data_IF_048189572805
#
_entry.id   IF_048189572805
#
_cell.length_a   1.000
_cell.length_b   1.000
_cell.length_c   1.000
_cell.angle_alpha   90.00
_cell.angle_beta   90.00
_cell.angle_gamma   90.00
#
_symmetry.space_group_name_H-M   'P 1'
#
loop_
_entity.id
_entity.type
_entity.pdbx_description
1 polymer ?
#
# COMPACT_ATOMS: atom_id res chain seq x y z
N UNK A 1 23.70 10.18 12.55
CA UNK A 1 24.25 10.94 10.67
C UNK A 1 22.84 10.38 10.00
N UNK A 2 22.11 9.78 10.34
CA UNK A 2 20.37 9.47 9.50
C UNK A 2 19.68 11.02 9.67
N UNK A 3 19.72 11.14 10.62
CA UNK A 3 18.78 12.61 11.15
C UNK A 3 18.74 13.91 10.38
N UNK A 4 20.04 14.33 9.39
CA UNK A 4 20.49 15.31 9.16
C UNK A 4 20.39 15.67 7.53
N UNK A 5 20.02 14.49 6.86
CA UNK A 5 19.92 14.44 5.70
C UNK A 5 18.29 13.91 5.62
N UNK A 6 17.69 14.12 6.54
CA UNK A 6 15.91 13.50 6.59
C UNK A 6 15.72 15.21 6.59
N UNK A 7 15.88 16.28 7.51
CA UNK A 7 15.40 17.42 7.50
C UNK A 7 15.22 18.06 5.72
N UNK A 8 16.39 17.68 4.89
CA UNK A 8 16.85 18.26 3.79
C UNK A 8 15.65 17.82 2.65
N UNK A 9 15.41 16.69 2.32
CA UNK A 9 14.80 15.48 2.27
C UNK A 9 13.28 15.41 2.08
N UNK A 10 13.24 15.67 3.57
CA UNK A 10 11.34 15.40 4.10
C UNK A 10 10.67 16.48 3.51
N UNK A 11 11.22 17.89 3.24
CA UNK A 11 9.94 18.95 3.21
C UNK A 11 9.47 18.71 1.74
N UNK A 12 10.77 18.37 0.46
CA UNK A 12 10.20 18.51 -0.81
C UNK A 12 9.74 16.93 -1.17
N UNK A 13 10.24 16.02 -0.72
CA UNK A 13 10.14 14.39 -0.73
C UNK A 13 7.95 14.61 0.10
N UNK A 14 7.80 15.26 1.38
CA UNK A 14 6.54 15.62 1.98
C UNK A 14 5.52 16.29 1.31
N UNK A 15 6.01 17.07 0.08
CA UNK A 15 5.31 18.05 -1.14
C UNK A 15 5.18 17.29 -1.95
N UNK A 16 6.16 16.38 -2.42
CA UNK A 16 5.81 16.38 -3.61
C UNK A 16 4.54 14.94 -3.32
N UNK A 17 5.08 13.68 -2.43
CA UNK A 17 3.76 13.04 -1.79
C UNK A 17 2.46 13.80 -1.22
N UNK A 18 2.07 14.62 -0.93
CA UNK A 18 1.22 15.41 -0.77
C UNK A 18 0.34 15.68 -1.87
N UNK A 19 1.28 16.41 -2.88
CA UNK A 19 1.07 16.90 -3.96
C UNK A 19 0.46 15.45 -5.02
N UNK A 20 1.11 14.38 -4.99
CA UNK A 20 0.74 13.12 -5.34
C UNK A 20 -0.91 12.88 -4.92
N UNK A 21 -1.17 12.51 -3.41
CA UNK A 21 -2.27 12.41 -2.97
C UNK A 21 -3.39 13.72 -3.62
N UNK A 22 -3.01 15.02 -3.24
CA UNK A 22 -4.33 15.98 -3.92
C UNK A 22 -4.72 15.77 -5.08
N UNK A 23 -3.39 15.30 -6.11
CA UNK A 23 -3.95 15.24 -7.83
C UNK A 23 -3.99 14.33 -8.53
N UNK A 24 -4.06 13.08 -7.27
CA UNK A 24 -4.15 11.42 -7.63
C UNK A 24 -3.51 10.85 -9.02
N UNK A 25 -2.31 11.67 -8.72
CA UNK A 25 -0.89 11.14 -9.86
C UNK A 25 0.41 11.12 -9.01
N UNK A 26 1.03 10.22 -9.08
CA UNK A 26 2.21 9.71 -8.26
C UNK A 26 3.43 10.27 -9.43
N UNK A 27 4.72 10.34 -9.67
CA UNK A 27 5.69 10.22 -10.81
C UNK A 27 6.01 9.20 -11.13
N UNK A 28 5.56 8.83 -12.42
CA UNK A 28 6.08 7.62 -13.27
C UNK A 28 7.44 7.35 -12.99
N UNK A 29 8.42 7.81 -12.46
CA UNK A 29 9.92 7.57 -11.92
C UNK A 29 9.16 6.59 -10.77
N UNK A 30 8.29 6.48 -9.77
CA UNK A 30 8.25 6.01 -8.53
C UNK A 30 7.35 4.72 -9.00
N UNK A 31 7.31 4.51 -10.14
CA UNK A 31 6.41 3.02 -10.60
C UNK A 31 7.40 2.23 -11.18
N UNK A 32 9.16 2.34 -11.14
CA UNK A 32 9.51 2.04 -10.65
C UNK A 32 10.40 1.44 -9.63
N UNK A 33 9.92 0.06 -9.34
CA UNK A 33 9.99 -0.07 -7.85
C UNK A 33 10.73 -1.81 -8.38
N UNK A 34 11.60 -2.51 -7.42
CA UNK A 34 12.26 -3.62 -7.60
C UNK A 34 11.88 -4.08 -7.38
N UNK A 35 10.96 -5.12 -8.30
CA UNK A 35 10.24 -5.92 -7.36
C UNK A 35 10.26 -7.71 -7.45
N UNK A 36 10.83 -8.09 -6.38
CA UNK A 36 11.51 -9.52 -6.74
C UNK A 36 10.09 -10.20 -5.86
N UNK A 37 9.34 -11.07 -6.79
CA UNK A 37 8.58 -12.10 -5.86
C UNK A 37 9.17 -12.92 -5.70
N UNK A 38 8.66 -13.01 -3.97
CA UNK A 38 9.35 -14.57 -3.30
C UNK A 38 8.06 -15.55 -3.03
N UNK A 39 7.73 -16.80 -4.14
CA UNK A 39 7.10 -17.88 -3.58
C UNK A 39 7.11 -18.35 -2.63
N UNK A 40 6.15 -18.56 -1.57
CA UNK A 40 5.84 -19.26 -0.64
C UNK A 40 4.95 -20.35 -1.11
N UNK A 41 5.08 -21.73 -0.49
CA UNK A 41 4.60 -22.72 -0.85
C UNK A 41 2.77 -22.79 -0.85
N UNK A 42 2.29 -23.21 -1.44
CA UNK A 42 0.91 -23.74 -1.80
C UNK A 42 0.23 -24.02 -0.44
N UNK A 43 -0.59 -22.87 0.39
CA UNK A 43 -2.17 -23.05 1.32
C UNK A 43 -2.81 -22.65 0.59
N UNK A 44 -4.05 -23.69 0.44
CA UNK A 44 -4.83 -23.91 -0.31
C UNK A 44 -6.46 -23.70 0.46
N UNK A 45 -6.21 -22.28 0.25
CA UNK A 45 -7.68 -21.23 0.39
C UNK A 45 -7.11 -19.34 -0.34
N UNK A 46 -7.54 -19.72 -1.38
CA UNK A 46 -7.44 -18.27 -2.49
C UNK A 46 -8.66 -17.28 -2.50
N UNK A 47 -8.21 -16.21 -1.35
CA UNK A 47 -8.78 -15.12 -1.74
C UNK A 47 -8.89 -14.62 -3.33
N UNK A 48 -9.14 -14.22 -4.29
CA UNK A 48 -8.49 -13.96 -5.34
C UNK A 48 -7.40 -13.61 -5.49
N UNK A 49 -6.29 -14.38 -5.91
CA UNK A 49 -5.08 -13.90 -5.57
C UNK A 49 -4.39 -12.76 -7.01
N UNK A 50 -5.75 -11.93 -7.40
CA UNK A 50 -5.87 -10.49 -8.57
C UNK A 50 -6.60 -9.65 -7.51
N UNK A 51 -7.15 -9.72 -6.53
CA UNK A 51 -7.79 -8.59 -6.27
C UNK A 51 -6.58 -8.19 -5.32
N UNK A 52 -5.91 -8.33 -4.52
CA UNK A 52 -5.11 -7.12 -3.74
C UNK A 52 -3.46 -7.18 -4.17
N UNK A 53 -2.62 -6.67 -3.91
CA UNK A 53 -1.53 -6.42 -4.46
C UNK A 53 -0.82 -7.60 -4.01
N UNK A 54 0.16 -8.24 -4.63
CA UNK A 54 1.01 -9.11 -4.00
C UNK A 54 2.04 -8.96 -3.15
N UNK A 55 2.30 -7.52 -2.37
CA UNK A 55 3.20 -6.41 -1.64
C UNK A 55 2.42 -6.47 -0.82
N UNK A 56 0.94 -6.91 -0.50
CA UNK A 56 0.02 -6.77 0.69
C UNK A 56 0.52 -7.67 1.81
N UNK A 57 1.02 -7.80 2.75
CA UNK A 57 0.69 -8.18 3.84
C UNK A 57 0.34 -8.26 5.13
N UNK A 58 -0.02 -7.01 5.50
CA UNK A 58 -1.21 -7.00 6.80
C UNK A 58 -2.54 -7.10 6.01
N UNK A 59 -3.43 -7.71 7.19
CA UNK A 59 -4.48 -8.31 7.14
C UNK A 59 -4.42 -9.79 6.10
N UNK A 60 -3.27 -10.43 5.99
CA UNK A 60 -3.43 -11.75 4.76
C UNK A 60 -2.57 -12.84 5.73
N UNK A 61 -3.46 -14.06 5.89
CA UNK A 61 -2.95 -15.34 6.49
C UNK A 61 -1.40 -14.95 5.54
N UNK A 62 -0.93 -15.48 6.32
CA UNK A 62 0.77 -16.31 5.55
C UNK A 62 1.61 -14.98 5.35
N UNK A 63 1.38 -14.34 4.92
CA UNK A 63 2.57 -13.10 4.51
C UNK A 63 3.13 -12.70 5.13
N UNK A 64 3.82 -12.78 6.47
CA UNK A 64 4.81 -12.35 7.31
C UNK A 64 6.01 -12.05 6.59
N UNK A 65 6.43 -12.30 5.18
CA UNK A 65 7.45 -12.39 4.58
C UNK A 65 8.14 -10.96 3.66
N UNK A 66 7.16 -9.96 3.85
CA UNK A 66 7.55 -8.72 2.82
C UNK A 66 8.26 -7.77 3.73
N UNK A 67 8.39 -7.68 5.72
CA UNK A 67 8.85 -7.09 6.02
C UNK A 67 10.70 -7.77 6.22
N UNK A 68 10.77 -9.03 5.78
CA UNK A 68 11.98 -9.81 5.96
C UNK A 68 12.48 -9.32 4.60
N UNK A 69 11.73 -9.69 3.65
CA UNK A 69 12.25 -9.02 2.03
C UNK A 69 12.73 -7.63 1.96
N UNK A 70 12.19 -7.00 2.93
CA UNK A 70 12.58 -5.54 3.17
C UNK A 70 13.53 -5.15 3.49
N UNK A 71 13.87 -5.42 4.67
CA UNK A 71 14.99 -5.94 5.63
C UNK A 71 16.51 -6.37 4.70
N UNK A 72 16.28 -7.31 3.73
CA UNK A 72 17.51 -7.77 2.90
C UNK A 72 17.13 -6.60 2.08
N UNK A 73 16.42 -6.58 1.39
CA UNK A 73 16.81 -5.23 0.18
C UNK A 73 17.33 -4.26 0.55
N UNK A 74 17.32 -4.02 1.77
CA UNK A 74 17.71 -2.90 2.45
C UNK A 74 19.46 -2.89 2.38
N UNK A 75 19.87 -4.54 3.76
CA UNK A 75 21.07 -5.09 3.23
C UNK A 75 21.86 -5.60 2.39
N UNK A 76 21.00 -5.96 1.06
CA UNK A 76 21.79 -5.54 -0.51
C UNK A 76 21.80 -4.64 -0.29
N UNK A 77 21.07 -3.03 -0.74
CA UNK A 77 21.86 -1.86 -0.97
C UNK A 77 23.44 -1.47 -0.47
N UNK A 78 22.91 -1.72 1.12
CA UNK A 78 24.61 -1.44 1.66
C UNK A 78 25.60 -2.31 1.40
N UNK A 79 25.29 -3.49 0.89
CA UNK A 79 26.68 -4.58 0.52
C UNK A 79 27.11 -4.26 -0.46
N UNK A 80 26.46 -3.28 -1.81
CA UNK A 80 26.43 -2.94 -3.07
C UNK A 80 27.19 -1.97 -2.82
N UNK A 81 27.19 -1.14 -1.92
CA UNK A 81 27.42 0.74 -1.84
C UNK A 81 26.49 1.56 -2.74
N UNK A 82 25.50 0.88 -2.73
CA UNK A 82 23.91 1.45 -3.10
C UNK A 82 24.02 2.69 -2.63
N UNK A 83 23.43 4.00 -2.61
CA UNK A 83 22.17 4.48 -1.90
C UNK A 83 21.19 4.33 -1.40
N UNK A 84 20.83 3.91 -0.23
CA UNK A 84 19.50 3.30 0.00
C UNK A 84 18.61 3.83 1.38
N UNK A 85 17.40 4.54 0.39
CA UNK A 85 16.33 5.06 1.16
C UNK A 85 15.50 4.46 1.81
N UNK A 86 14.65 4.76 2.46
CA UNK A 86 12.97 3.85 3.12
C UNK A 86 12.94 5.17 3.41
N UNK A 87 11.84 5.01 2.83
CA UNK A 87 10.17 5.97 3.31
C UNK A 87 8.86 5.29 3.69
N UNK A 88 8.67 5.69 4.96
CA UNK A 88 7.53 4.80 5.96
C UNK A 88 6.56 5.53 6.19
N UNK A 89 5.17 5.82 5.74
CA UNK A 89 4.02 6.23 5.73
C UNK A 89 3.38 5.51 6.72
N UNK A 90 2.68 6.33 7.51
CA UNK A 90 1.71 5.99 8.47
C UNK A 90 0.35 6.94 8.27
N UNK A 91 -0.97 6.07 8.09
CA UNK A 91 -1.60 6.99 7.45
C UNK A 91 -2.74 7.38 9.15
N UNK A 92 -2.71 8.60 9.16
CA UNK A 92 -3.62 9.04 10.85
C UNK A 92 -5.06 8.73 10.41
N UNK A 93 -5.71 8.08 11.25
CA UNK A 93 -7.49 7.39 11.17
C UNK A 93 -7.72 7.06 9.75
N UNK A 94 -6.88 6.12 8.91
CA UNK A 94 -6.81 5.48 7.61
C UNK A 94 -8.26 4.97 6.81
N UNK A 95 -8.85 4.74 8.44
CA UNK A 95 -10.67 4.12 7.85
C UNK A 95 -11.39 5.60 7.94
N UNK A 96 -11.63 6.56 8.66
CA UNK A 96 -12.25 7.44 8.64
C UNK A 96 -11.27 8.46 7.39
N UNK A 97 -10.49 8.29 6.47
CA UNK A 97 -10.04 8.98 5.65
C UNK A 97 -10.68 8.31 4.39
N UNK A 98 -11.40 7.18 4.23
CA UNK A 98 -12.05 6.76 3.15
C UNK A 98 -12.98 7.53 2.71
N UNK A 99 -12.81 7.43 1.27
CA UNK A 99 -14.08 7.87 0.44
C UNK A 99 -14.93 6.68 0.03
N UNK A 100 -16.28 6.81 0.81
CA UNK A 100 -17.01 5.65 0.62
C UNK A 100 -17.59 5.80 -0.67
N UNK A 101 -17.88 6.85 -1.54
CA UNK A 101 -18.35 6.30 -2.60
C UNK A 101 -17.61 5.99 -3.57
N UNK A 102 -15.86 6.06 -3.87
CA UNK A 102 -14.74 5.66 -4.17
C UNK A 102 -14.81 4.43 -4.03
N UNK A 103 -14.89 3.26 -2.86
CA UNK A 103 -15.17 2.24 -2.18
C UNK A 103 -16.04 1.40 -2.94
N UNK A 104 -17.38 2.20 -2.82
CA UNK A 104 -18.43 1.31 -3.66
C UNK A 104 -18.36 1.19 -4.79
N UNK A 105 -17.54 2.41 -5.84
CA UNK A 105 -17.02 2.29 -6.91
C UNK A 105 -16.22 1.36 -7.24
N UNK A 106 -15.19 0.88 -6.65
CA UNK A 106 -13.89 -0.37 -6.46
C UNK A 106 -14.95 -1.35 -5.97
N UNK A 107 -15.96 -1.71 -5.70
CA UNK A 107 -16.15 -2.99 -4.90
C UNK A 107 -17.35 -3.43 -6.50
N UNK A 108 -18.15 -2.41 -7.16
CA UNK A 108 -18.86 -2.82 -8.53
C UNK A 108 -17.50 -3.09 -9.29
N UNK A 109 -16.28 -2.14 -9.28
CA UNK A 109 -15.34 -2.82 -10.38
C UNK A 109 -14.65 -4.49 -10.07
N UNK A 110 -15.00 -5.02 -8.89
CA UNK A 110 -14.46 -6.05 -8.34
C UNK A 110 -15.20 -7.17 -8.80
N UNK A 111 -16.57 -6.66 -9.12
CA UNK A 111 -17.72 -7.65 -9.65
C UNK A 111 -18.90 -7.79 -8.17
N UNK A 112 -18.76 -7.36 -7.13
CA UNK A 112 -19.85 -7.11 -6.14
C UNK A 112 -21.12 -6.23 -6.94
N UNK A 113 -21.90 -7.06 -7.12
CA UNK A 113 -23.30 -6.48 -7.45
C UNK A 113 -24.99 -6.36 -6.44
N UNK A 114 -25.47 -6.01 -6.84
CA UNK A 114 -26.99 -6.29 -6.32
C UNK A 114 -26.96 -6.37 -4.82
N UNK A 115 -27.76 -7.00 -4.43
CA UNK A 115 -27.98 -7.31 -2.50
C UNK A 115 -26.89 -6.89 -1.99
N UNK A 116 -26.26 -7.69 -2.61
CA UNK A 116 -24.39 -7.64 -1.71
C UNK A 116 -23.83 -6.15 -1.52
N UNK A 117 -24.30 -5.81 -2.94
CA UNK A 117 -23.44 -4.10 -3.02
C UNK A 117 -24.26 -3.27 -2.26
N UNK A 118 -25.46 -3.86 -2.04
CA UNK A 118 -26.67 -2.34 -1.54
C UNK A 118 -26.29 -3.54 0.24
N UNK A 119 -26.01 -4.15 0.73
CA UNK A 119 -25.70 -4.53 1.96
C UNK A 119 -24.64 -3.60 2.55
N UNK A 120 -23.32 -3.76 1.44
CA UNK A 120 -21.78 -2.51 1.89
C UNK A 120 -22.19 -1.46 1.80
N UNK A 121 -23.20 -0.66 1.23
CA UNK A 121 -23.81 0.76 0.85
C UNK A 121 -24.31 1.14 2.08
N UNK A 122 -25.15 0.10 2.89
CA UNK A 122 -26.31 0.28 3.88
C UNK A 122 -25.21 0.23 4.73
N UNK A 123 -24.15 -0.48 5.08
CA UNK A 123 -23.24 -0.67 5.98
C UNK A 123 -22.16 0.36 6.45
N UNK A 124 -21.52 0.81 5.34
CA UNK A 124 -20.79 1.95 5.05
C UNK A 124 -21.09 3.44 4.90
N UNK A 125 -22.02 3.53 4.98
CA UNK A 125 -23.14 4.92 5.10
C UNK A 125 -23.74 4.90 5.83
N UNK A 126 -24.03 4.00 7.13
CA UNK A 126 -24.97 3.98 8.37
C UNK A 126 -23.95 3.81 9.35
N UNK A 127 -22.43 3.05 9.40
CA UNK A 127 -21.59 3.05 10.18
C UNK A 127 -21.05 4.35 9.71
N UNK A 128 -21.41 5.25 10.74
CA UNK A 128 -20.48 6.44 11.34
C UNK A 128 -20.20 6.22 13.16
N UNK A 129 -18.61 5.82 12.43
CA UNK A 129 -17.67 5.48 13.98
C UNK A 129 -17.52 7.13 14.10
#
# INVERSE_FOLDING_TARGET
MVQLASTWFSEPLTHIINLGFEQGRVPKLWNFSLVKPIPKKKTSVSLDENILPSEQSGFRENFSTLVISLVDDIFSGFSNSKITALTLLDMSKAFDSLNISLLVTKLKYYGVYGATLDWFQSYLFNSRL
#
